data_IF_528037964938
#
_entry.id   IF_528037964938
#
_cell.length_a   1.000
_cell.length_b   1.000
_cell.length_c   1.000
_cell.angle_alpha   90.00
_cell.angle_beta   90.00
_cell.angle_gamma   90.00
#
_symmetry.space_group_name_H-M   'P 1'
#
loop_
_entity.id
_entity.type
_entity.pdbx_description
1 polymer ?
#
# COMPACT_ATOMS: atom_id res chain seq x y z
N UNK A 1 48.86 -0.22 68.23
CA UNK A 1 48.29 -0.36 66.86
C UNK A 1 47.75 -1.36 66.57
N UNK A 2 46.22 -1.53 66.49
CA UNK A 2 45.67 -1.84 65.75
C UNK A 2 44.30 -1.77 64.62
N UNK A 3 44.26 -1.84 63.68
CA UNK A 3 43.08 -1.24 63.25
C UNK A 3 42.02 -2.25 62.34
N UNK A 4 41.16 -3.06 62.85
CA UNK A 4 40.29 -3.78 62.41
C UNK A 4 39.93 -3.17 60.89
N UNK A 5 40.03 -4.58 60.00
CA UNK A 5 39.68 -4.06 58.65
C UNK A 5 38.50 -4.69 58.75
N UNK A 6 37.23 -3.89 58.12
CA UNK A 6 35.62 -4.53 57.92
C UNK A 6 35.94 -4.94 56.23
N UNK A 7 35.72 -5.95 56.03
CA UNK A 7 35.27 -6.56 54.75
C UNK A 7 33.59 -6.26 54.48
N UNK A 8 33.67 -5.40 53.68
CA UNK A 8 31.91 -4.62 53.22
C UNK A 8 31.78 -5.90 51.56
N UNK A 9 31.05 -7.23 51.36
CA UNK A 9 30.60 -7.56 50.76
C UNK A 9 29.78 -6.91 49.61
N UNK A 10 30.52 -6.76 48.51
CA UNK A 10 28.99 -6.04 47.73
C UNK A 10 28.43 -6.90 46.66
N UNK A 11 27.80 -6.90 46.73
CA UNK A 11 26.82 -7.51 45.75
C UNK A 11 26.54 -7.08 44.61
N UNK A 12 27.20 -7.19 43.46
CA UNK A 12 27.11 -6.35 42.21
C UNK A 12 25.44 -7.24 41.57
N UNK A 13 24.22 -6.95 41.50
CA UNK A 13 23.30 -7.16 40.98
C UNK A 13 23.82 -7.18 39.20
N UNK A 14 23.80 -8.33 38.86
CA UNK A 14 23.62 -8.67 37.19
C UNK A 14 22.24 -8.44 36.80
N UNK A 15 22.03 -7.20 36.26
CA UNK A 15 20.69 -6.77 35.29
C UNK A 15 21.62 -7.54 33.57
N UNK A 16 21.36 -8.67 33.32
CA UNK A 16 21.45 -8.85 31.84
C UNK A 16 20.42 -8.15 31.21
N UNK A 17 20.98 -6.97 30.52
CA UNK A 17 20.72 -5.96 29.44
C UNK A 17 20.61 -6.96 28.34
N UNK A 18 19.48 -7.09 27.95
CA UNK A 18 19.82 -7.79 26.33
C UNK A 18 19.32 -6.59 25.89
N UNK A 19 20.88 -6.28 24.69
CA UNK A 19 20.92 -5.29 23.63
C UNK A 19 20.12 -5.90 22.60
N UNK A 20 18.61 -6.01 22.62
CA UNK A 20 18.29 -6.33 20.98
C UNK A 20 18.77 -5.30 20.43
N UNK A 21 19.19 -5.88 18.84
CA UNK A 21 19.90 -4.63 18.31
C UNK A 21 18.43 -4.16 17.65
N UNK A 22 18.79 -2.94 17.90
CA UNK A 22 17.46 -1.72 17.41
C UNK A 22 18.04 -1.67 15.55
N UNK A 23 17.16 -2.55 15.12
CA UNK A 23 17.76 -2.39 13.24
C UNK A 23 17.18 -0.89 13.30
N UNK A 24 18.48 0.01 13.06
CA UNK A 24 18.28 1.27 12.59
C UNK A 24 17.88 1.02 11.06
N UNK A 25 17.05 0.94 10.47
CA UNK A 25 16.23 0.85 9.34
C UNK A 25 16.55 2.42 8.48
N UNK A 26 17.85 3.37 8.72
CA UNK A 26 17.41 4.67 8.17
C UNK A 26 18.76 4.26 6.62
N UNK A 27 17.18 3.83 5.71
CA UNK A 27 18.80 3.87 3.85
C UNK A 27 19.03 5.12 4.10
N UNK A 28 20.26 5.33 3.12
CA UNK A 28 20.78 6.53 3.31
C UNK A 28 19.51 7.55 2.41
N UNK A 29 19.14 8.46 3.41
CA UNK A 29 18.25 9.62 2.84
C UNK A 29 18.93 10.61 2.08
N UNK A 30 19.87 10.41 2.00
CA UNK A 30 20.94 11.65 1.15
C UNK A 30 21.55 11.04 -0.06
N UNK A 31 21.12 9.96 -0.51
CA UNK A 31 21.67 9.09 -1.99
C UNK A 31 20.63 9.61 -3.06
N UNK A 32 19.38 9.66 -2.65
CA UNK A 32 18.17 9.35 -3.63
C UNK A 32 17.53 10.89 -3.65
N UNK A 33 17.88 11.54 -3.12
CA UNK A 33 17.38 12.66 -3.57
C UNK A 33 17.50 13.61 -5.20
N UNK A 34 16.30 13.16 -5.52
CA UNK A 34 16.37 14.53 -7.07
C UNK A 34 16.46 15.86 -6.58
N UNK A 35 16.98 17.03 -7.29
CA UNK A 35 16.97 18.23 -7.51
C UNK A 35 15.31 18.88 -7.06
N UNK A 36 14.10 17.73 -8.09
CA UNK A 36 13.12 18.07 -7.87
C UNK A 36 11.96 17.64 -6.61
N UNK A 37 12.91 16.77 -5.56
CA UNK A 37 12.21 16.30 -4.63
C UNK A 37 12.91 17.01 -3.86
N UNK A 38 11.78 18.02 -3.07
CA UNK A 38 12.35 18.57 -1.63
C UNK A 38 13.31 17.45 -0.67
N UNK A 39 14.47 17.81 -0.48
CA UNK A 39 15.40 17.30 -0.29
C UNK A 39 15.28 16.82 2.03
N UNK A 40 15.20 15.80 2.00
CA UNK A 40 15.05 15.59 2.88
C UNK A 40 13.75 16.05 4.24
N UNK A 41 12.80 15.86 3.07
CA UNK A 41 11.63 16.10 3.48
C UNK A 41 10.43 14.73 3.31
N UNK A 42 10.30 13.85 4.22
CA UNK A 42 9.66 12.27 4.32
C UNK A 42 8.27 12.93 3.21
N UNK A 43 8.25 12.08 2.28
CA UNK A 43 7.01 11.81 1.98
C UNK A 43 7.20 13.12 0.57
N UNK A 44 8.39 13.68 0.07
CA UNK A 44 8.09 14.64 -1.18
C UNK A 44 8.28 13.91 -1.91
N UNK A 45 8.80 12.78 -1.80
CA UNK A 45 9.03 11.98 -3.02
C UNK A 45 7.97 10.66 -4.00
N UNK A 46 6.64 11.25 -3.25
CA UNK A 46 5.12 9.93 -3.45
C UNK A 46 4.55 11.07 -4.16
N UNK A 47 4.14 10.26 -4.89
CA UNK A 47 3.27 10.88 -6.46
C UNK A 47 1.82 11.39 -5.29
N UNK A 48 1.82 11.79 -4.67
CA UNK A 48 0.57 11.66 -3.67
C UNK A 48 0.39 12.59 -2.11
N UNK A 49 -0.20 13.35 -1.61
CA UNK A 49 0.45 14.31 -0.41
C UNK A 49 0.30 13.61 1.21
N UNK A 50 1.15 13.82 1.69
CA UNK A 50 0.79 13.24 3.43
C UNK A 50 0.40 14.18 3.95
N UNK A 51 0.22 15.40 3.28
CA UNK A 51 0.62 16.37 4.64
C UNK A 51 -1.31 16.41 5.70
N UNK A 52 -1.99 15.59 4.70
CA UNK A 52 -3.06 15.44 5.94
C UNK A 52 -3.14 14.09 5.65
N UNK A 53 -3.47 13.31 7.32
CA UNK A 53 -3.66 12.23 7.40
C UNK A 53 -5.22 11.34 7.03
N UNK A 54 -5.72 12.12 7.24
CA UNK A 54 -7.05 11.90 6.41
C UNK A 54 -7.63 11.41 5.31
N UNK A 55 -7.08 12.70 4.92
CA UNK A 55 -6.32 12.49 3.06
C UNK A 55 -5.74 11.31 2.21
N UNK A 56 -5.14 11.11 3.11
CA UNK A 56 -3.81 9.95 2.89
C UNK A 56 -4.97 8.69 3.43
N UNK A 57 -5.63 8.57 4.13
CA UNK A 57 -6.11 7.00 4.39
C UNK A 57 -7.27 7.50 3.54
N UNK A 58 -8.11 8.08 2.62
CA UNK A 58 -9.34 8.37 2.45
C UNK A 58 -9.24 7.60 0.79
N UNK A 59 -8.02 8.14 0.46
CA UNK A 59 -7.49 7.73 -1.05
C UNK A 59 -6.48 6.28 -0.78
N UNK A 60 -6.15 5.64 -0.19
CA UNK A 60 -5.42 4.86 0.38
C UNK A 60 -7.22 3.67 0.51
N UNK A 61 -7.87 3.84 1.20
CA UNK A 61 -9.09 2.84 1.64
C UNK A 61 -9.92 3.05 0.37
N UNK A 62 -10.24 4.17 -0.23
CA UNK A 62 -10.61 4.19 -1.98
C UNK A 62 -10.03 3.19 -3.23
N UNK A 63 -8.90 3.44 -3.55
CA UNK A 63 -7.77 3.02 -3.82
C UNK A 63 -7.80 1.21 -3.86
N UNK A 64 -8.02 0.71 -2.82
CA UNK A 64 -7.87 -0.82 -2.08
C UNK A 64 -9.17 -1.43 -2.33
N UNK A 65 -10.20 -0.20 -1.81
CA UNK A 65 -11.55 -0.54 -2.21
C UNK A 65 -12.05 -0.82 -3.43
N UNK A 66 -12.13 -0.20 -4.62
CA UNK A 66 -11.51 -0.15 -5.51
C UNK A 66 -11.61 -1.48 -6.54
N UNK A 67 -9.82 -1.69 -5.62
CA UNK A 67 -9.53 -3.11 -6.76
C UNK A 67 -10.01 -4.09 -6.01
N UNK A 68 -10.42 -4.13 -4.73
CA UNK A 68 -10.75 -5.65 -3.93
C UNK A 68 -12.25 -5.64 -4.48
N UNK A 69 -13.32 -4.77 -4.60
CA UNK A 69 -14.51 -4.74 -5.26
C UNK A 69 -14.76 -5.13 -6.63
N UNK A 70 -13.93 -4.87 -7.71
CA UNK A 70 -14.26 -5.09 -9.08
C UNK A 70 -14.47 -6.44 -9.22
N UNK A 71 -13.48 -7.87 -9.06
CA UNK A 71 -13.73 -8.90 -9.53
C UNK A 71 -15.21 -9.41 -9.25
N UNK A 72 -15.63 -8.99 -7.85
CA UNK A 72 -17.11 -9.16 -7.29
C UNK A 72 -18.21 -8.59 -8.16
N UNK A 73 -18.14 -7.24 -8.70
CA UNK A 73 -18.99 -6.75 -9.77
C UNK A 73 -18.77 -6.95 -11.03
N UNK A 74 -17.95 -7.31 -11.47
CA UNK A 74 -17.47 -7.98 -12.46
C UNK A 74 -18.48 -9.58 -12.52
N UNK A 75 -18.24 -10.37 -11.53
CA UNK A 75 -19.13 -11.33 -11.18
C UNK A 75 -20.49 -11.18 -11.12
N UNK A 76 -20.90 -10.07 -10.05
CA UNK A 76 -22.05 -9.93 -10.10
C UNK A 76 -22.89 -9.17 -11.38
N UNK A 77 -22.53 -8.56 -12.70
CA UNK A 77 -22.75 -8.30 -13.79
C UNK A 77 -22.62 -9.69 -14.68
N UNK A 78 -21.71 -10.93 -14.32
CA UNK A 78 -21.58 -12.02 -15.46
C UNK A 78 -22.83 -12.63 -14.98
N UNK A 79 -23.24 -13.20 -13.74
CA UNK A 79 -24.01 -14.31 -12.89
C UNK A 79 -25.29 -13.36 -13.65
N UNK A 80 -25.40 -12.10 -13.68
CA UNK A 80 -26.82 -11.34 -13.53
C UNK A 80 -27.19 -11.68 -15.05
N UNK A 81 -26.35 -11.07 -15.92
CA UNK A 81 -26.11 -11.80 -17.61
C UNK A 81 -26.78 -13.49 -17.75
N UNK A 82 -26.13 -14.37 -16.87
CA UNK A 82 -26.42 -15.72 -17.72
C UNK A 82 -27.83 -16.07 -16.56
N UNK A 83 -28.28 -15.64 -15.39
CA UNK A 83 -29.55 -15.96 -14.94
C UNK A 83 -30.61 -15.21 -15.18
N UNK A 84 -30.81 -14.07 -15.71
CA UNK A 84 -31.88 -13.36 -16.38
C UNK A 84 -31.86 -14.15 -17.52
N UNK A 85 -33.13 -14.93 -17.72
CA UNK A 85 -33.94 -15.14 -19.06
C UNK A 85 -33.93 -13.63 -19.57
N UNK A 86 -33.48 -13.45 -21.16
CA UNK A 86 -33.81 -12.57 -21.81
C UNK A 86 -35.16 -12.79 -22.03
N UNK A 87 -35.58 -11.54 -21.46
CA UNK A 87 -36.70 -10.49 -21.42
C UNK A 87 -36.76 -10.04 -23.19
N UNK A 88 -37.21 -10.66 -23.92
CA UNK A 88 -37.21 -9.90 -25.21
C UNK A 88 -37.84 -9.50 -25.38
N UNK A 89 -37.27 -7.94 -25.06
CA UNK A 89 -38.32 -6.33 -25.16
C UNK A 89 -37.69 -6.38 -26.76
N UNK A 90 -38.92 -6.69 -27.50
CA UNK A 90 -38.91 -6.25 -29.08
C UNK A 90 -37.69 -5.31 -29.28
N UNK A 91 -36.54 -5.67 -30.24
CA UNK A 91 -36.11 -4.55 -30.93
C UNK A 91 -35.37 -3.58 -30.08
N UNK A 92 -34.08 -3.77 -29.61
CA UNK A 92 -32.88 -3.21 -29.94
C UNK A 92 -31.83 -3.87 -30.62
N UNK A 93 -31.28 -3.19 -31.54
CA UNK A 93 -30.52 -4.04 -31.99
C UNK A 93 -29.25 -3.79 -31.98
N UNK A 94 -28.49 -4.89 -31.03
CA UNK A 94 -27.01 -5.00 -30.26
C UNK A 94 -26.00 -5.38 -32.10
N UNK A 95 -26.44 -4.39 -32.88
CA UNK A 95 -24.83 -4.27 -33.86
C UNK A 95 -24.46 -3.47 -34.23
N UNK A 96 -23.17 -2.97 -35.24
CA UNK A 96 -22.28 -2.45 -35.30
C UNK A 96 -21.66 -1.81 -33.95
N UNK A 97 -20.01 -2.08 -33.78
CA UNK A 97 -19.15 -2.15 -34.83
C UNK A 97 -17.91 -3.10 -34.33
N UNK A 98 -17.55 -4.40 -34.22
CA UNK A 98 -16.64 -4.88 -34.08
C UNK A 98 -16.36 -6.24 -35.13
N UNK A 99 -16.57 -5.65 -37.26
CA UNK A 99 -15.82 -6.48 -37.55
C UNK A 99 -14.81 -5.02 -38.11
N UNK A 100 -13.83 -5.64 -38.22
CA UNK A 100 -13.06 -4.60 -39.10
C UNK A 100 -12.88 -5.85 -40.13
N UNK A 101 -13.56 -5.07 -41.52
CA UNK A 101 -13.62 -5.61 -42.43
C UNK A 101 -12.04 -5.43 -43.42
N UNK A 102 -11.17 -6.22 -43.39
CA UNK A 102 -10.32 -6.29 -44.57
C UNK A 102 -10.64 -7.31 -45.59
N UNK A 103 -10.89 -5.99 -46.61
CA UNK A 103 -11.38 -5.93 -48.05
C UNK A 103 -11.20 -5.68 -49.61
N UNK A 104 -10.22 -5.88 -50.19
CA UNK A 104 -9.60 -4.95 -51.58
C UNK A 104 -10.74 -4.64 -52.68
N UNK A 105 -9.68 -4.18 -53.12
CA UNK A 105 -10.25 -3.30 -54.72
C UNK A 105 -10.55 -1.98 -54.34
N UNK A 106 -9.87 -0.63 -54.98
CA UNK A 106 -9.25 -0.54 -56.41
C UNK A 106 -7.72 0.22 -56.71
#
# INVERSE_FOLDING_TARGET
MATSMRFSFSRYSNYIRSRLPVRRFSTTRRLMSQHWQQEGVPGSNLPFSIKNKYWLTFLTTVYFASALNAPFILLAITLKRIYTPQVELGTQVLSTKFCVDEAEED
#
